data_IF_060758908377
#
_entry.id   IF_060758908377
#
_cell.length_a   1.000
_cell.length_b   1.000
_cell.length_c   1.000
_cell.angle_alpha   90.00
_cell.angle_beta   90.00
_cell.angle_gamma   90.00
#
_symmetry.space_group_name_H-M   'P 1'
#
loop_
_entity.id
_entity.type
_entity.pdbx_description
1 polymer ?
#
# COMPACT_ATOMS: atom_id res chain seq x y z
N UNK A 1 -12.06 -25.96 15.05
CA UNK A 1 -11.91 -24.46 14.67
C UNK A 1 -10.87 -23.72 16.07
N UNK A 2 -10.15 -23.59 16.11
CA UNK A 2 -9.42 -22.80 17.35
C UNK A 2 -10.14 -21.55 17.14
N UNK A 3 -10.28 -21.18 18.12
CA UNK A 3 -10.99 -19.79 18.68
C UNK A 3 -9.61 -18.73 18.45
N UNK A 4 -10.04 -17.79 17.51
CA UNK A 4 -9.11 -16.89 16.52
C UNK A 4 -8.99 -15.35 17.79
N UNK A 5 -10.21 -15.91 18.90
CA UNK A 5 -10.37 -14.89 19.73
C UNK A 5 -9.16 -14.21 20.51
N UNK A 6 -8.45 -13.07 20.32
CA UNK A 6 -7.44 -12.22 21.04
C UNK A 6 -8.12 -12.09 22.76
N UNK A 7 -7.41 -12.89 23.86
CA UNK A 7 -7.28 -12.50 25.23
C UNK A 7 -8.33 -11.42 25.66
N UNK A 8 -8.93 -11.07 26.41
CA UNK A 8 -9.87 -10.10 27.25
C UNK A 8 -8.24 -8.83 27.62
N UNK A 9 -8.64 -7.82 27.15
CA UNK A 9 -7.94 -6.73 27.67
C UNK A 9 -8.20 -6.91 28.81
N UNK A 10 -7.23 -6.63 29.82
CA UNK A 10 -7.02 -6.33 31.41
C UNK A 10 -7.04 -5.07 32.07
N UNK A 11 -8.58 -4.81 32.55
CA UNK A 11 -8.76 -3.63 33.12
C UNK A 11 -8.15 -2.65 33.81
N UNK A 12 -6.87 -3.49 34.52
CA UNK A 12 -6.11 -2.59 34.83
C UNK A 12 -4.65 -2.01 34.27
N UNK A 13 -5.24 -2.00 32.79
CA UNK A 13 -3.84 -1.13 32.49
C UNK A 13 -3.90 -0.17 32.50
N UNK A 14 -2.59 0.53 33.17
CA UNK A 14 -2.27 2.33 32.71
C UNK A 14 -2.43 2.83 31.44
N UNK A 15 -2.42 3.97 30.80
CA UNK A 15 -2.64 4.50 29.98
C UNK A 15 -0.82 4.28 29.10
N UNK A 16 -0.32 4.42 29.88
CA UNK A 16 1.18 4.15 29.22
C UNK A 16 1.30 2.59 28.81
N UNK A 17 0.83 1.28 29.09
CA UNK A 17 0.43 -0.01 28.94
C UNK A 17 -0.41 0.21 27.42
N UNK A 18 -1.58 1.09 27.51
CA UNK A 18 -2.62 0.73 26.53
C UNK A 18 -2.39 1.40 25.10
N UNK A 19 -1.28 2.57 25.71
CA UNK A 19 -0.70 2.26 24.04
C UNK A 19 0.46 1.99 23.29
N UNK A 20 1.21 1.21 24.29
CA UNK A 20 2.09 0.35 24.07
C UNK A 20 1.34 -1.18 23.43
N UNK A 21 0.11 -1.37 23.77
CA UNK A 21 -0.67 -2.51 23.08
C UNK A 21 -0.99 -2.00 22.26
N UNK A 22 -1.68 -1.06 22.03
CA UNK A 22 -2.08 -0.46 20.87
C UNK A 22 -1.30 -0.27 19.44
N UNK A 23 -0.30 -0.09 20.48
CA UNK A 23 0.96 0.37 19.04
C UNK A 23 1.50 -0.60 18.57
N UNK A 24 1.95 -1.90 19.22
CA UNK A 24 2.32 -3.36 19.63
C UNK A 24 0.91 -3.77 18.39
N UNK A 25 -0.10 -3.77 19.02
CA UNK A 25 -1.21 -4.27 17.99
C UNK A 25 -1.45 -4.10 16.52
N UNK A 26 -1.08 -2.36 16.36
CA UNK A 26 -1.21 -2.08 14.88
C UNK A 26 0.14 -2.44 14.04
N UNK A 27 1.49 -2.47 14.48
CA UNK A 27 2.56 -3.33 14.52
C UNK A 27 2.14 -4.57 13.86
N UNK A 28 1.40 -5.28 14.55
CA UNK A 28 0.73 -6.81 13.78
C UNK A 28 -0.15 -6.67 12.53
N UNK A 29 -0.92 -5.78 12.77
CA UNK A 29 -2.20 -5.70 11.98
C UNK A 29 -1.90 -4.99 10.15
N UNK A 30 -0.37 -4.60 10.71
CA UNK A 30 0.52 -3.72 9.16
C UNK A 30 1.05 -5.22 9.01
N UNK A 31 2.09 -5.93 9.66
CA UNK A 31 2.74 -7.15 8.98
C UNK A 31 1.28 -8.08 8.45
N UNK A 32 -0.13 -8.20 9.21
CA UNK A 32 -0.84 -9.20 8.37
C UNK A 32 -1.28 -8.80 7.76
N UNK A 33 -1.66 -7.08 6.97
CA UNK A 33 -2.28 -6.64 5.70
C UNK A 33 -0.92 -7.30 5.03
N UNK A 34 0.46 -7.12 5.67
CA UNK A 34 1.52 -7.16 4.00
C UNK A 34 1.29 -8.49 3.72
N UNK A 35 1.31 -9.70 4.45
CA UNK A 35 0.70 -10.88 4.21
C UNK A 35 -0.16 -10.98 3.19
N UNK A 36 -1.07 -10.31 3.82
CA UNK A 36 -2.75 -10.83 3.19
C UNK A 36 -2.12 -10.00 1.24
N UNK A 37 -1.72 -8.92 1.34
CA UNK A 37 -1.16 -8.39 0.05
C UNK A 37 -0.30 -9.20 -0.86
N UNK A 38 0.78 -10.17 -0.26
CA UNK A 38 1.53 -11.10 -0.98
C UNK A 38 0.42 -12.54 -1.40
N UNK A 39 -0.23 -12.13 -0.82
CA UNK A 39 -1.68 -13.36 -0.95
C UNK A 39 -2.27 -13.19 -2.23
N UNK A 40 -2.80 -11.63 -2.00
CA UNK A 40 -3.89 -11.08 -3.40
C UNK A 40 -3.07 -11.01 -4.85
N UNK A 41 -1.57 -10.37 -4.74
CA UNK A 41 -1.02 -10.27 -5.60
C UNK A 41 -0.38 -11.83 -6.15
N UNK A 42 0.08 -13.16 -5.42
CA UNK A 42 0.14 -14.29 -6.05
C UNK A 42 -1.34 -15.29 -7.07
N UNK A 43 -2.40 -14.70 -6.16
CA UNK A 43 -3.91 -14.61 -7.00
C UNK A 43 -4.01 -14.02 -8.18
N UNK A 44 -3.68 -12.74 -7.46
CA UNK A 44 -4.26 -12.45 -9.42
C UNK A 44 -3.22 -12.35 -10.40
N UNK A 45 -2.18 -12.77 -10.79
CA UNK A 45 -0.71 -13.24 -11.31
C UNK A 45 -1.50 -14.53 -11.80
N UNK A 46 -2.33 -15.34 -10.30
CA UNK A 46 -2.32 -16.77 -11.01
C UNK A 46 -4.03 -16.39 -11.85
N UNK A 47 -4.58 -15.26 -12.10
CA UNK A 47 -6.25 -15.44 -12.57
C UNK A 47 -6.87 -16.24 -11.24
N UNK A 48 -7.03 -16.70 -10.14
CA UNK A 48 -7.29 -17.48 -9.28
C UNK A 48 -9.18 -17.04 -8.93
N UNK A 49 -9.17 -16.02 -8.92
CA UNK A 49 -10.52 -15.04 -9.11
C UNK A 49 -11.53 -15.29 -10.34
N UNK A 50 -10.79 -15.44 -11.59
CA UNK A 50 -11.66 -15.97 -12.54
C UNK A 50 -12.86 -16.74 -12.67
N UNK A 51 -12.59 -17.68 -11.84
CA UNK A 51 -13.71 -18.38 -11.45
C UNK A 51 -14.00 -19.17 -12.87
N UNK A 52 -13.28 -19.82 -13.62
CA UNK A 52 -14.07 -20.47 -15.01
C UNK A 52 -14.37 -19.09 -16.14
N UNK A 53 -13.94 -18.08 -15.52
CA UNK A 53 -14.81 -16.86 -16.58
C UNK A 53 -15.73 -15.94 -16.25
N UNK A 54 -16.11 -15.81 -14.97
CA UNK A 54 -17.79 -15.59 -14.22
C UNK A 54 -17.47 -14.47 -13.26
N UNK A 55 -15.79 -14.11 -12.56
CA UNK A 55 -15.78 -12.82 -11.86
C UNK A 55 -15.03 -12.00 -12.77
N UNK A 56 -14.83 -10.45 -12.56
CA UNK A 56 -14.66 -9.71 -13.27
C UNK A 56 -13.19 -9.21 -13.59
N UNK A 57 -12.91 -9.43 -11.88
CA UNK A 57 -11.49 -9.00 -11.51
C UNK A 57 -10.83 -9.02 -10.13
N UNK A 58 -9.41 -9.64 -9.66
CA UNK A 58 -9.33 -9.88 -8.27
C UNK A 58 -9.84 -8.53 -7.36
N UNK A 59 -10.08 -7.57 -8.14
CA UNK A 59 -10.88 -6.94 -6.57
C UNK A 59 -12.69 -7.37 -6.95
N UNK A 60 -13.55 -7.57 -7.74
CA UNK A 60 -14.71 -8.16 -7.85
C UNK A 60 -14.84 -9.27 -7.29
N UNK A 61 -13.73 -10.19 -6.91
CA UNK A 61 -13.29 -11.62 -6.15
C UNK A 61 -13.31 -10.97 -4.63
N UNK A 62 -12.23 -10.00 -4.39
CA UNK A 62 -12.53 -9.92 -2.89
C UNK A 62 -13.28 -8.79 -2.26
N UNK A 63 -14.14 -8.37 -3.00
CA UNK A 63 -15.90 -7.85 -2.72
C UNK A 63 -16.09 -8.80 -2.70
N UNK A 64 -16.94 -9.76 -3.11
CA UNK A 64 -17.43 -10.90 -2.78
C UNK A 64 -17.53 -11.70 -1.53
N UNK A 65 -16.00 -12.15 -1.42
CA UNK A 65 -15.40 -13.48 -0.33
C UNK A 65 -15.20 -13.12 0.15
N UNK A 66 -14.69 -11.31 0.17
CA UNK A 66 -13.92 -10.88 1.48
C UNK A 66 -14.96 -10.20 2.29
N UNK A 67 -15.67 -9.48 1.43
CA UNK A 67 -16.66 -8.03 1.91
C UNK A 67 -16.00 -6.90 2.23
N UNK A 68 -15.00 -7.05 1.29
CA UNK A 68 -14.14 -5.31 0.97
C UNK A 68 -14.74 -4.62 0.24
N UNK A 69 -14.87 -3.35 0.18
CA UNK A 69 -15.73 -2.32 -0.81
C UNK A 69 -14.76 -2.41 -1.53
N UNK A 70 -15.66 -2.21 -3.40
CA UNK A 70 -14.98 -2.42 -4.17
C UNK A 70 -13.66 -1.60 -4.29
N UNK A 71 -13.48 -0.13 -4.12
CA UNK A 71 -13.01 0.93 -4.53
C UNK A 71 -11.51 0.27 -3.46
N UNK A 72 -11.32 -0.11 -2.02
CA UNK A 72 -10.49 -0.30 -1.16
C UNK A 72 -10.16 -1.84 -1.59
N UNK A 73 -10.74 -2.55 -2.50
CA UNK A 73 -10.04 -4.04 -3.26
C UNK A 73 -9.14 -3.82 -4.24
N UNK A 74 -9.49 -2.47 -4.90
CA UNK A 74 -9.14 -1.96 -6.14
C UNK A 74 -7.59 -1.48 -5.70
N UNK A 75 -7.94 -0.30 -4.29
CA UNK A 75 -6.64 -0.04 -3.89
C UNK A 75 -5.99 -1.43 -3.49
N UNK A 76 -6.20 -2.40 -3.00
CA UNK A 76 -5.29 -3.57 -1.96
C UNK A 76 -5.05 -4.27 -3.50
N UNK A 77 -5.39 -4.48 -4.50
CA UNK A 77 -4.92 -5.10 -5.74
C UNK A 77 -4.15 -4.21 -6.31
N UNK A 78 -4.14 -2.88 -6.45
CA UNK A 78 -2.70 -2.02 -6.77
C UNK A 78 -1.53 -1.90 -6.36
N UNK A 79 -1.56 -1.78 -4.82
CA UNK A 79 -0.58 -1.55 -3.57
C UNK A 79 -0.15 -3.30 -3.60
N UNK A 80 -0.57 -4.74 -3.83
CA UNK A 80 0.04 -5.86 -4.02
C UNK A 80 0.73 -5.90 -4.88
N UNK A 81 0.64 -5.31 -5.98
CA UNK A 81 1.28 -5.31 -7.54
C UNK A 81 2.38 -4.83 -7.12
N UNK A 82 2.35 -3.20 -6.45
CA UNK A 82 3.46 -2.23 -6.61
C UNK A 82 4.75 -3.02 -5.92
N UNK A 83 4.54 -3.69 -4.70
CA UNK A 83 5.25 -4.05 -3.68
C UNK A 83 6.55 -5.12 -4.28
N UNK A 84 6.02 -5.78 -5.43
CA UNK A 84 6.87 -6.78 -5.84
C UNK A 84 8.45 -5.86 -6.43
N UNK A 85 8.19 -4.54 -6.54
CA UNK A 85 9.14 -3.88 -6.90
C UNK A 85 9.73 -2.73 -5.68
N UNK A 86 9.60 -3.30 -4.56
CA UNK A 86 10.10 -2.23 -3.87
C UNK A 86 10.25 -2.40 -2.54
N UNK A 87 11.32 -3.64 -2.40
CA UNK A 87 12.03 -3.99 -1.86
C UNK A 87 12.01 -3.34 0.00
N UNK A 88 12.43 -2.30 -0.40
CA UNK A 88 12.74 -1.29 0.52
C UNK A 88 11.12 -1.17 1.73
N UNK A 89 10.52 -0.90 0.78
CA UNK A 89 8.75 -0.76 1.26
C UNK A 89 8.62 -2.18 1.92
N UNK A 90 8.42 -2.69 1.24
CA UNK A 90 8.03 -4.21 1.06
C UNK A 90 8.61 -5.07 2.49
N UNK A 91 10.03 -5.05 2.93
CA UNK A 91 10.71 -5.05 4.25
C UNK A 91 9.97 -4.30 5.60
N UNK A 92 10.32 -3.00 5.27
CA UNK A 92 9.62 -2.32 6.29
C UNK A 92 8.28 -2.64 6.86
N UNK A 93 7.49 -2.97 5.57
CA UNK A 93 5.72 -3.18 5.77
C UNK A 93 5.68 -4.83 6.47
N UNK A 94 6.47 -5.27 6.07
CA UNK A 94 6.40 -6.95 6.53
C UNK A 94 6.96 -6.79 8.08
N UNK A 95 7.82 -5.90 8.19
CA UNK A 95 8.13 -5.85 9.43
C UNK A 95 7.27 -4.92 10.87
N UNK A 96 5.87 -4.53 10.07
CA UNK A 96 4.91 -3.48 10.46
C UNK A 96 5.43 -2.02 11.29
N UNK A 97 6.55 -1.50 10.65
CA UNK A 97 7.27 -0.55 11.16
C UNK A 97 6.49 0.74 10.56
N UNK A 98 6.08 0.04 9.35
CA UNK A 98 5.03 1.59 8.42
C UNK A 98 3.59 0.91 8.50
N UNK A 99 2.94 1.75 8.40
CA UNK A 99 1.21 1.68 8.30
C UNK A 99 0.82 1.44 7.01
N UNK A 100 -0.02 0.62 6.41
CA UNK A 100 -0.84 0.39 5.12
C UNK A 100 -1.50 1.66 4.71
N UNK A 101 -1.86 2.89 5.28
CA UNK A 101 -1.89 4.22 4.91
C UNK A 101 -0.94 4.91 4.19
N UNK A 102 0.38 4.44 5.11
CA UNK A 102 1.59 4.99 4.15
C UNK A 102 1.76 4.23 3.43
N UNK A 103 1.79 3.49 3.06
CA UNK A 103 2.56 2.43 1.87
C UNK A 103 1.51 2.23 0.87
N UNK A 104 0.47 2.75 0.96
CA UNK A 104 -0.93 2.69 0.24
C UNK A 104 -0.23 4.05 -0.62
N UNK A 105 -0.15 5.08 0.20
CA UNK A 105 0.63 6.59 -0.12
C UNK A 105 1.54 6.60 -1.06
N UNK A 106 2.96 5.88 -0.94
CA UNK A 106 4.11 6.03 -1.33
C UNK A 106 3.80 5.34 -2.47
N UNK A 107 3.02 4.27 -2.65
CA UNK A 107 2.76 3.27 -3.95
C UNK A 107 2.25 3.83 -5.38
N UNK A 108 2.06 5.19 -4.92
CA UNK A 108 1.43 6.03 -6.33
C UNK A 108 2.22 6.71 -7.03
N UNK A 109 3.64 6.85 -6.32
CA UNK A 109 5.14 7.23 -7.20
C UNK A 109 6.11 6.57 -6.84
N UNK A 110 6.22 5.79 -5.80
CA UNK A 110 7.33 5.15 -5.33
C UNK A 110 8.21 3.99 -6.92
N UNK A 111 8.99 4.19 -6.85
CA UNK A 111 10.06 3.19 -8.00
C UNK A 111 11.36 2.62 -6.96
N UNK A 112 12.03 1.73 -7.58
CA UNK A 112 13.05 1.20 -6.63
C UNK A 112 14.26 2.45 -6.65
N UNK A 113 14.30 4.04 -7.42
CA UNK A 113 15.35 4.39 -7.17
C UNK A 113 14.60 6.03 -5.97
N UNK A 114 13.66 5.59 -6.02
CA UNK A 114 13.13 6.76 -4.80
C UNK A 114 12.41 6.29 -3.76
N UNK A 115 12.31 4.84 -3.54
CA UNK A 115 11.87 4.02 -2.41
C UNK A 115 12.62 4.54 -1.33
N UNK A 116 13.87 4.73 -0.99
CA UNK A 116 14.37 4.58 0.49
C UNK A 116 14.35 6.21 1.07
N UNK A 117 13.86 7.46 0.01
CA UNK A 117 13.53 8.46 0.45
C UNK A 117 12.42 8.87 1.22
N UNK A 118 11.31 8.32 0.32
CA UNK A 118 9.96 7.93 0.95
C UNK A 118 9.95 6.97 1.98
N UNK A 119 10.76 5.84 2.03
CA UNK A 119 10.69 5.45 3.02
C UNK A 119 11.15 6.30 4.63
N UNK A 120 12.32 7.03 4.70
CA UNK A 120 12.90 7.88 5.67
C UNK A 120 11.39 8.88 5.87
N UNK A 121 10.94 9.52 4.87
CA UNK A 121 10.05 10.07 5.14
C UNK A 121 8.65 9.07 6.54
N UNK A 122 8.15 8.46 5.65
CA UNK A 122 7.37 7.02 6.28
C UNK A 122 7.43 6.83 7.30
N UNK A 123 8.98 6.49 8.25
CA UNK A 123 9.51 6.45 9.25
C UNK A 123 9.39 7.22 10.16
N UNK A 124 9.74 8.52 10.13
CA UNK A 124 9.60 9.79 10.97
C UNK A 124 8.61 10.60 10.79
N UNK A 125 7.43 10.36 9.99
CA UNK A 125 6.73 11.07 9.41
C UNK A 125 5.32 10.57 9.68
N UNK A 126 4.31 11.32 9.85
CA UNK A 126 2.86 11.55 10.01
C UNK A 126 2.11 11.11 8.29
N UNK A 127 0.80 10.00 8.12
CA UNK A 127 0.25 9.26 6.89
C UNK A 127 0.36 10.72 6.01
N UNK A 128 -0.36 11.89 6.99
CA UNK A 128 -0.57 13.01 6.22
C UNK A 128 0.48 13.75 5.68
N UNK A 129 1.78 13.56 6.62
CA UNK A 129 3.17 13.89 5.86
C UNK A 129 3.54 13.42 4.66
N UNK A 130 3.06 12.06 4.26
CA UNK A 130 3.51 10.88 3.29
C UNK A 130 2.40 11.34 2.62
N UNK A 131 1.70 11.39 2.37
CA UNK A 131 0.37 11.78 1.22
C UNK A 131 0.71 13.42 0.83
N UNK A 132 0.92 14.30 1.92
CA UNK A 132 1.18 15.34 0.78
C UNK A 132 3.01 15.65 0.14
N UNK A 133 4.05 14.86 0.37
CA UNK A 133 5.06 14.55 -0.48
C UNK A 133 4.57 13.63 -1.58
N UNK A 134 3.92 12.93 -1.44
CA UNK A 134 3.38 12.10 -2.69
C UNK A 134 2.86 12.84 -3.82
N UNK A 135 1.90 13.55 -3.14
CA UNK A 135 0.76 14.57 -4.17
C UNK A 135 1.69 15.59 -4.43
N UNK A 136 3.12 16.35 -4.14
CA UNK A 136 3.73 17.42 -4.54
C UNK A 136 4.92 16.96 -5.74
N UNK A 137 5.16 15.34 -5.48
CA UNK A 137 5.86 14.56 -6.43
C UNK A 137 5.42 14.59 -7.57
N UNK A 138 3.73 13.97 -7.33
CA UNK A 138 3.22 13.78 -8.72
C UNK A 138 3.10 14.96 -9.32
N UNK A 139 2.97 15.78 -9.25
CA UNK A 139 2.47 17.17 -9.67
C UNK A 139 3.89 17.70 -10.03
N UNK A 140 4.53 17.47 -9.98
CA UNK A 140 6.25 17.98 -10.37
C UNK A 140 6.50 17.06 -11.97
N UNK A 141 6.00 15.47 -11.52
CA UNK A 141 6.75 14.70 -12.30
C UNK A 141 5.58 14.78 -13.90
N UNK A 142 4.23 14.84 -13.74
CA UNK A 142 3.60 15.38 -14.47
C UNK A 142 3.79 16.80 -15.29
N UNK A 143 4.29 18.04 -14.77
CA UNK A 143 4.74 19.09 -15.15
C UNK A 143 5.58 18.73 -16.09
N UNK A 144 6.92 17.76 -15.48
CA UNK A 144 8.15 17.64 -16.54
C UNK A 144 7.62 16.64 -17.50
N UNK A 145 6.89 15.70 -17.34
CA UNK A 145 6.26 15.02 -18.50
C UNK A 145 5.78 15.75 -19.76
N UNK A 146 4.79 16.44 -18.94
CA UNK A 146 4.01 17.21 -20.08
C UNK A 146 4.66 18.37 -20.90
N UNK A 147 5.77 18.91 -19.83
CA UNK A 147 7.36 20.01 -20.28
C UNK A 147 7.52 19.41 -21.64
N UNK A 148 8.45 18.00 -21.23
CA UNK A 148 8.97 16.73 -22.24
C UNK A 148 8.60 16.27 -23.56
N UNK A 149 6.84 16.48 -23.00
CA UNK A 149 6.02 16.89 -24.75
C UNK A 149 5.82 16.96 -25.29
N UNK A 150 5.86 18.67 -24.82
CA UNK A 150 6.09 19.56 -25.79
C UNK A 150 6.76 20.05 -26.31
N UNK A 151 8.25 19.94 -25.92
CA UNK A 151 10.09 20.30 -26.27
C UNK A 151 9.81 19.05 -27.29
N UNK A 152 9.45 18.18 -27.38
CA UNK A 152 9.65 17.04 -28.52
C UNK A 152 8.42 17.01 -29.46
N UNK A 153 7.31 17.75 -29.71
CA UNK A 153 6.80 17.85 -30.38
C UNK A 153 7.35 19.37 -31.04
N UNK A 154 7.60 20.33 -30.49
CA UNK A 154 8.46 21.44 -30.81
C UNK A 154 9.74 21.60 -32.02
N UNK A 155 10.23 20.07 -30.95
CA UNK A 155 11.56 19.63 -31.85
C UNK A 155 11.60 19.16 -33.14
N UNK A 156 10.13 18.10 -33.55
CA UNK A 156 9.51 17.47 -34.63
C UNK A 156 9.27 18.76 -35.60
N UNK A 157 8.66 19.73 -35.21
CA UNK A 157 7.79 20.50 -36.23
C UNK A 157 9.18 21.78 -36.56
N UNK A 158 10.20 21.61 -36.11
CA UNK A 158 11.45 22.55 -36.17
C UNK A 158 12.31 21.55 -37.06
N UNK A 159 12.10 20.76 -37.22
CA UNK A 159 13.24 19.88 -37.66
C UNK A 159 12.87 19.37 -39.82
#
# INVERSE_FOLDING_TARGET
>A
MTNLAFPPIPVDFDTDHLANEITLLAGQINAANHRLLKLIAQFDQRKGWSGGGTVRSCAHWLNWKCGIALSAAREKVRVAGCLESLPQIDTAFAAGEISYSKVRAMTRVATPENEDFLLRIAQYGTASHVEKVVGKYRQVTRKNDADAELEQEEGIENA
#
